data_IF_062793426116
#
_entry.id   IF_062793426116
#
_cell.length_a   1.000
_cell.length_b   1.000
_cell.length_c   1.000
_cell.angle_alpha   90.00
_cell.angle_beta   90.00
_cell.angle_gamma   90.00
#
_symmetry.space_group_name_H-M   'P 1'
#
loop_
_entity.id
_entity.type
_entity.pdbx_description
1 polymer ?
#
# COMPACT_ATOMS: atom_id res chain seq x y z
N UNK A 1 15.24 -6.60 -16.96
CA UNK A 1 15.11 -6.47 -15.41
C UNK A 1 16.64 -6.15 -14.87
N UNK A 2 16.60 -5.15 -14.14
CA UNK A 2 17.52 -4.63 -13.16
C UNK A 2 18.61 -5.43 -12.90
N UNK A 3 20.00 -5.22 -12.45
CA UNK A 3 20.87 -6.57 -12.10
C UNK A 3 21.47 -5.39 -10.86
N UNK A 4 21.92 -6.01 -9.76
CA UNK A 4 22.91 -5.40 -8.69
C UNK A 4 23.79 -6.34 -8.40
N UNK A 5 24.75 -5.48 -8.28
CA UNK A 5 25.90 -5.81 -7.70
C UNK A 5 26.86 -5.31 -6.65
N UNK A 6 27.66 -6.05 -6.08
CA UNK A 6 28.45 -5.15 -4.44
C UNK A 6 29.45 -5.72 -4.42
N UNK A 7 30.51 -5.28 -3.48
CA UNK A 7 31.54 -6.02 -3.09
C UNK A 7 31.01 -6.86 -2.25
N UNK A 8 29.76 -6.86 -1.52
CA UNK A 8 29.59 -8.04 -0.05
C UNK A 8 28.87 -8.96 -1.04
N UNK A 9 29.05 -10.23 -0.73
CA UNK A 9 28.00 -11.10 -1.60
C UNK A 9 26.77 -11.84 -0.99
N UNK A 10 27.05 -11.05 0.36
CA UNK A 10 25.28 -11.35 1.02
C UNK A 10 24.46 -10.39 0.59
N UNK A 11 24.43 -9.37 -0.21
CA UNK A 11 23.96 -8.24 -0.42
C UNK A 11 22.90 -8.99 -2.08
N UNK A 12 23.57 -9.28 -2.91
CA UNK A 12 23.56 -9.92 -3.61
C UNK A 12 22.66 -11.01 -3.58
N UNK A 13 22.60 -11.47 -2.91
CA UNK A 13 22.14 -13.19 -2.09
C UNK A 13 20.29 -12.59 -1.76
N UNK A 14 20.84 -11.42 -1.19
CA UNK A 14 19.37 -10.87 -0.33
C UNK A 14 18.65 -10.80 -1.72
N UNK A 15 19.00 -9.73 -2.90
CA UNK A 15 18.31 -9.15 -3.94
C UNK A 15 18.07 -10.29 -4.62
N UNK A 16 18.95 -11.65 -5.03
CA UNK A 16 18.21 -12.74 -6.03
C UNK A 16 17.39 -13.35 -4.79
N UNK A 17 17.31 -13.25 -3.99
CA UNK A 17 16.04 -13.86 -2.71
C UNK A 17 14.56 -13.13 -3.28
N UNK A 18 14.76 -11.31 -2.94
CA UNK A 18 14.10 -10.80 -2.81
C UNK A 18 13.22 -10.48 -4.46
N UNK A 19 13.92 -10.68 -5.61
CA UNK A 19 13.82 -10.70 -6.57
C UNK A 19 12.53 -12.06 -7.01
N UNK A 20 13.24 -13.32 -6.55
CA UNK A 20 12.03 -14.89 -6.55
C UNK A 20 11.18 -14.64 -5.79
N UNK A 21 11.30 -13.99 -5.02
CA UNK A 21 9.56 -13.71 -3.76
C UNK A 21 9.05 -13.07 -4.73
N UNK A 22 9.05 -11.52 -5.21
CA UNK A 22 8.10 -10.76 -5.98
C UNK A 22 7.64 -11.63 -6.92
N UNK A 23 8.23 -12.21 -7.80
CA UNK A 23 7.87 -12.67 -8.93
C UNK A 23 6.86 -13.86 -8.31
N UNK A 24 7.23 -14.88 -7.28
CA UNK A 24 6.39 -15.75 -7.24
C UNK A 24 4.85 -15.23 -6.48
N UNK A 25 5.28 -13.74 -6.19
CA UNK A 25 3.65 -13.59 -5.70
C UNK A 25 2.89 -12.63 -6.41
N UNK A 26 3.70 -12.79 -8.08
CA UNK A 26 2.55 -11.64 -9.28
C UNK A 26 1.92 -12.69 -9.81
N UNK A 27 0.64 -13.23 -9.56
CA UNK A 27 -0.21 -13.44 -10.17
C UNK A 27 -1.49 -13.36 -10.42
N UNK A 28 -1.14 -11.96 -11.20
CA UNK A 28 -2.14 -11.00 -11.81
C UNK A 28 -2.39 -10.03 -10.67
N UNK A 29 -1.92 -10.13 -9.65
CA UNK A 29 -2.17 -9.11 -8.15
C UNK A 29 -1.26 -9.33 -7.63
N UNK A 30 -0.48 -8.60 -6.55
CA UNK A 30 0.46 -8.93 -5.91
C UNK A 30 -0.29 -9.85 -4.43
N UNK A 31 -0.07 -10.52 -4.47
CA UNK A 31 -0.28 -12.01 -2.93
C UNK A 31 0.29 -11.46 -2.37
N UNK A 32 0.21 -11.62 -0.61
CA UNK A 32 0.88 -11.92 0.43
C UNK A 32 2.10 -13.24 0.41
N UNK A 33 1.15 -14.61 -0.11
CA UNK A 33 1.71 -15.75 -0.20
C UNK A 33 1.86 -16.49 -1.82
N UNK A 34 2.68 -17.20 -1.97
CA UNK A 34 2.54 -17.70 -2.98
C UNK A 34 1.61 -19.18 -3.27
N UNK A 35 1.75 -19.50 -1.79
CA UNK A 35 1.34 -21.24 -1.47
C UNK A 35 0.23 -20.99 -0.29
N UNK A 36 -0.47 -20.61 0.23
CA UNK A 36 -1.11 -20.26 1.38
C UNK A 36 -2.32 -19.72 0.75
N UNK A 37 -2.43 -18.37 1.22
CA UNK A 37 -3.45 -17.67 0.87
C UNK A 37 -3.96 -17.41 -0.42
N UNK A 38 -2.97 -16.54 -1.21
CA UNK A 38 -2.85 -15.64 -2.59
C UNK A 38 -3.47 -14.54 -1.91
N UNK A 39 -3.60 -14.15 -1.23
CA UNK A 39 -4.84 -12.98 -0.97
C UNK A 39 -4.32 -11.17 -1.29
N UNK A 40 -4.66 -10.46 -2.25
CA UNK A 40 -3.84 -9.11 -2.34
C UNK A 40 -4.02 -8.39 -1.29
N UNK A 41 -3.31 -8.69 -0.20
CA UNK A 41 -3.22 -7.64 0.75
C UNK A 41 -2.50 -6.31 0.36
N UNK A 42 -2.77 -5.13 1.03
CA UNK A 42 -2.62 -3.91 0.67
C UNK A 42 -1.94 -3.12 1.29
N UNK A 43 -1.28 -3.79 2.58
CA UNK A 43 -0.22 -2.81 3.47
C UNK A 43 1.33 -4.18 2.94
N UNK A 44 0.92 -5.43 2.71
CA UNK A 44 2.13 -5.72 1.36
C UNK A 44 2.37 -5.45 0.62
N UNK A 45 1.37 -5.17 -0.50
CA UNK A 45 1.48 -4.15 -2.07
C UNK A 45 1.93 -2.92 -1.90
N UNK A 46 1.43 -2.18 -0.52
CA UNK A 46 2.29 -0.81 -0.29
C UNK A 46 3.65 -1.25 -0.01
N UNK A 47 4.02 -1.92 0.93
CA UNK A 47 5.28 -2.26 1.37
C UNK A 47 6.25 -2.87 0.02
N UNK A 48 6.03 -3.19 -0.81
CA UNK A 48 6.40 -4.60 -1.67
C UNK A 48 6.75 -3.24 -2.54
N UNK A 49 5.56 -2.42 -3.21
CA UNK A 49 5.76 -1.49 -4.41
C UNK A 49 7.21 -1.08 -4.65
N UNK A 50 7.42 -0.18 -4.22
CA UNK A 50 9.05 0.50 -4.37
C UNK A 50 10.35 -0.54 -5.19
N UNK A 51 10.06 -2.00 -4.19
CA UNK A 51 11.20 -2.92 -5.13
C UNK A 51 10.31 -3.53 -5.72
N UNK A 52 9.45 -3.92 -6.06
CA UNK A 52 8.51 -4.45 -7.81
C UNK A 52 8.91 -3.25 -8.77
N UNK A 53 8.93 -2.05 -8.00
CA UNK A 53 8.71 -1.22 -9.27
C UNK A 53 10.39 -0.93 -10.31
N UNK A 54 11.28 -1.22 -9.06
CA UNK A 54 12.57 -0.71 -9.39
C UNK A 54 13.22 -2.27 -10.59
N UNK A 55 11.93 -2.97 -10.70
CA UNK A 55 12.34 -3.96 -11.63
C UNK A 55 11.51 -4.47 -12.42
N UNK A 56 10.45 -3.76 -12.42
CA UNK A 56 9.65 -4.01 -13.51
C UNK A 56 8.16 -2.61 -13.45
N UNK A 57 8.12 -1.89 -14.61
CA UNK A 57 7.23 -0.82 -15.09
C UNK A 57 5.71 -1.22 -14.61
N UNK A 58 5.31 -2.15 -14.17
CA UNK A 58 3.98 -2.59 -14.02
C UNK A 58 3.38 -1.77 -12.95
N UNK A 59 2.28 -1.31 -13.80
CA UNK A 59 1.02 -0.85 -12.39
C UNK A 59 0.30 -1.76 -11.95
N UNK A 60 0.16 -3.24 -12.16
CA UNK A 60 -0.89 -4.12 -11.63
C UNK A 60 -0.71 -4.11 -10.40
N UNK A 61 -0.10 -3.18 -9.55
CA UNK A 61 -0.09 -2.79 -7.90
C UNK A 61 -0.62 -1.75 -7.93
N UNK A 62 -2.27 -1.26 -8.64
CA UNK A 62 -3.17 -0.35 -8.57
C UNK A 62 -3.96 -1.01 -7.90
N UNK A 63 -5.03 -1.10 -6.91
CA UNK A 63 -5.97 -1.40 -6.70
C UNK A 63 -7.04 -0.95 -7.25
N UNK A 64 -6.68 -0.27 -8.22
CA UNK A 64 -8.55 1.14 -8.54
C UNK A 64 -8.60 0.53 -10.13
N UNK A 65 -7.90 -0.18 -10.46
CA UNK A 65 -8.00 -0.66 -11.88
C UNK A 65 -9.68 -1.15 -12.10
N UNK A 66 -10.17 -2.15 -11.15
CA UNK A 66 -11.43 -3.07 -11.16
C UNK A 66 -12.48 -1.98 -10.89
N UNK A 67 -13.74 -2.12 -11.70
CA UNK A 67 -14.85 -1.66 -11.70
C UNK A 67 -15.47 -1.79 -10.41
N UNK A 68 -14.87 -3.15 -9.30
CA UNK A 68 -15.79 -3.07 -8.25
C UNK A 68 -14.69 -1.89 -6.82
N UNK A 69 -13.85 -1.31 -7.57
CA UNK A 69 -13.42 -0.09 -6.14
C UNK A 69 -14.48 1.09 -6.46
N UNK A 70 -15.20 1.70 -7.53
CA UNK A 70 -16.21 2.54 -7.59
C UNK A 70 -17.63 2.24 -6.56
N UNK A 71 -17.77 1.05 -6.14
CA UNK A 71 -19.21 0.97 -5.07
C UNK A 71 -18.83 1.14 -3.77
N UNK A 72 -17.78 0.70 -3.58
CA UNK A 72 -16.83 0.31 -1.74
C UNK A 72 -16.98 1.87 -1.82
N UNK A 73 -17.97 2.27 -0.49
CA UNK A 73 -17.59 3.87 0.44
C UNK A 73 -16.22 3.51 1.30
N UNK A 74 -16.11 2.26 1.70
CA UNK A 74 -14.80 1.86 2.74
C UNK A 74 -13.30 1.54 2.13
N UNK A 75 -12.25 2.07 2.10
CA UNK A 75 -11.36 1.23 1.74
C UNK A 75 -10.94 -0.18 2.20
N UNK A 76 -10.59 -1.38 1.73
CA UNK A 76 -9.84 -2.70 2.24
C UNK A 76 -8.82 -2.91 2.60
N UNK A 77 -8.48 -3.71 3.37
CA UNK A 77 -7.39 -4.44 3.96
C UNK A 77 -6.85 -5.31 2.81
N UNK A 78 -7.49 -6.27 1.76
CA UNK A 78 -7.46 -7.46 0.87
C UNK A 78 -8.08 -6.95 -0.40
N UNK A 79 -7.62 -7.12 -1.59
CA UNK A 79 -8.25 -6.56 -2.77
C UNK A 79 -7.78 -7.42 -3.62
N UNK A 80 -8.47 -8.30 -4.78
CA UNK A 80 -9.95 -7.94 -4.72
C UNK A 80 -10.54 -8.43 -3.52
N UNK A 81 -11.76 -8.42 -2.86
CA UNK A 81 -11.94 -9.16 -1.72
C UNK A 81 -13.51 -9.30 -2.26
N UNK A 82 -14.04 -10.43 -1.48
CA UNK A 82 -15.22 -11.06 -1.66
C UNK A 82 -16.41 -10.81 -0.71
N UNK A 83 -16.06 -9.80 0.37
CA UNK A 83 -16.48 -9.31 1.20
C UNK A 83 -15.70 -8.79 2.53
N UNK A 84 -14.96 -9.69 2.89
CA UNK A 84 -14.02 -10.00 4.02
C UNK A 84 -12.64 -8.46 4.08
N UNK A 85 -12.92 -7.97 5.15
CA UNK A 85 -11.77 -7.20 4.84
C UNK A 85 -12.05 -5.58 4.65
N UNK A 86 -13.52 -5.58 4.79
CA UNK A 86 -13.63 -4.31 4.90
C UNK A 86 -14.05 -4.12 6.29
N UNK A 87 -14.66 -4.99 6.93
CA UNK A 87 -15.19 -4.54 8.45
C UNK A 87 -13.91 -5.48 10.06
N UNK A 88 -13.49 -6.33 9.67
CA UNK A 88 -13.14 -6.95 10.66
C UNK A 88 -11.46 -6.77 10.12
N UNK A 89 -11.08 -6.06 9.46
CA UNK A 89 -9.43 -5.70 8.88
C UNK A 89 -9.35 -3.79 9.21
N UNK A 90 -10.86 -3.07 9.83
CA UNK A 90 -11.11 -1.96 9.10
C UNK A 90 -11.32 -1.14 10.51
N UNK A 91 -11.02 0.27 10.56
CA UNK A 91 -9.83 0.72 10.16
C UNK A 91 -8.73 0.43 9.74
N UNK A 92 -7.94 0.47 9.22
CA UNK A 92 -6.24 0.32 9.56
C UNK A 92 -5.30 0.87 8.43
N UNK A 93 -5.15 1.94 8.20
CA UNK A 93 -4.73 3.16 7.59
C UNK A 93 -3.89 2.68 6.81
N UNK A 94 -2.34 1.83 7.56
CA UNK A 94 -1.40 1.48 7.19
C UNK A 94 -1.65 0.22 5.81
N UNK A 95 -3.05 -0.32 5.85
CA UNK A 95 -3.08 -1.19 4.47
C UNK A 95 -4.16 -0.06 3.65
N UNK A 96 -5.01 0.29 4.38
CA UNK A 96 -5.94 1.02 3.32
C UNK A 96 -5.33 2.27 2.72
N UNK A 97 -4.13 2.89 2.96
CA UNK A 97 -3.84 3.69 2.37
C UNK A 97 -2.75 3.70 0.79
N UNK A 98 -2.54 2.39 0.97
CA UNK A 98 -1.71 1.82 -0.60
C UNK A 98 -2.31 2.56 -1.66
N UNK A 99 -3.54 2.94 -1.92
CA UNK A 99 -4.16 3.36 -3.48
C UNK A 99 -4.23 4.97 -3.02
N UNK A 100 -3.71 5.93 -1.89
CA UNK A 100 -3.30 7.03 -2.06
C UNK A 100 -1.40 6.91 -1.86
N UNK A 101 -0.82 6.38 -1.70
CA UNK A 101 0.53 5.59 -1.65
C UNK A 101 1.17 5.75 -3.26
N UNK A 102 0.04 4.57 -4.05
CA UNK A 102 0.47 4.00 -5.44
C UNK A 102 0.39 5.15 -6.39
N UNK A 103 -0.38 6.07 -6.71
CA UNK A 103 -0.75 6.94 -7.45
C UNK A 103 0.23 7.79 -7.09
N UNK A 104 0.91 8.34 -5.76
CA UNK A 104 1.51 9.56 -5.53
C UNK A 104 2.65 8.90 -6.12
N UNK A 105 2.87 7.48 -5.53
CA UNK A 105 4.63 7.11 -5.85
C UNK A 105 4.85 7.36 -7.89
N UNK A 106 3.70 7.06 -8.81
CA UNK A 106 3.42 6.77 -10.25
C UNK A 106 3.97 8.58 -10.37
N UNK A 107 2.87 9.45 -9.32
CA UNK A 107 3.37 11.07 -9.89
C UNK A 107 5.08 10.91 -9.53
N UNK A 108 5.53 10.90 -8.29
CA UNK A 108 6.57 11.29 -8.14
C UNK A 108 7.87 10.80 -8.62
N UNK A 109 7.64 9.43 -9.55
CA UNK A 109 8.50 9.02 -10.13
C UNK A 109 8.27 8.63 -11.23
N UNK A 110 7.62 9.14 -11.95
CA UNK A 110 7.36 8.66 -13.69
C UNK A 110 6.84 10.42 -14.03
N UNK A 111 6.07 11.23 -12.91
CA UNK A 111 5.79 11.84 -13.81
C UNK A 111 4.35 11.67 -14.06
N UNK A 112 3.51 10.88 -13.64
CA UNK A 112 2.32 10.32 -14.42
C UNK A 112 1.35 11.21 -13.71
N UNK A 113 1.04 12.06 -13.83
CA UNK A 113 -0.34 12.74 -12.86
C UNK A 113 -2.00 12.54 -13.77
N UNK A 114 -1.52 11.29 -14.87
CA UNK A 114 -3.01 11.20 -15.15
C UNK A 114 -3.93 10.48 -14.48
N UNK A 115 -3.03 9.15 -13.77
CA UNK A 115 -2.88 8.85 -13.00
C UNK A 115 -4.27 9.59 -11.47
N UNK A 116 -3.40 10.67 -11.29
CA UNK A 116 -4.36 11.13 -9.90
C UNK A 116 -5.18 11.75 -10.45
N UNK A 117 -5.81 12.12 -11.87
CA UNK A 117 -6.48 12.92 -12.16
C UNK A 117 -7.66 12.01 -12.32
N UNK A 118 -7.56 10.87 -13.21
CA UNK A 118 -8.46 9.60 -13.14
C UNK A 118 -9.24 9.61 -11.64
N UNK A 119 -7.95 9.41 -10.77
CA UNK A 119 -8.31 8.49 -9.07
C UNK A 119 -8.82 9.82 -8.55
N UNK A 120 -8.81 10.80 -8.59
CA UNK A 120 -8.83 11.71 -7.93
C UNK A 120 -10.35 12.00 -6.44
N UNK A 121 -11.43 11.95 -7.10
CA UNK A 121 -12.96 11.43 -6.52
C UNK A 121 -12.91 10.83 -5.34
N UNK A 122 -12.07 9.05 -5.96
CA UNK A 122 -11.89 8.07 -5.02
C UNK A 122 -10.84 8.12 -3.94
N UNK A 123 -9.95 8.58 -4.25
CA UNK A 123 -8.81 9.10 -3.22
C UNK A 123 -9.91 10.04 -2.24
N UNK A 124 -10.06 11.21 -2.74
CA UNK A 124 -10.51 12.23 -1.93
C UNK A 124 -11.42 11.36 -0.70
N UNK A 125 -12.64 10.20 -1.04
CA UNK A 125 -13.32 9.47 -0.30
C UNK A 125 -12.99 8.73 0.48
N UNK A 126 -12.07 8.11 -0.32
CA UNK A 126 -11.36 6.97 0.66
C UNK A 126 -10.57 7.79 1.79
N UNK A 127 -9.61 8.86 1.58
CA UNK A 127 -8.99 9.18 2.48
C UNK A 127 -10.12 10.32 3.91
N UNK A 128 -11.63 10.76 3.02
CA UNK A 128 -12.33 11.49 4.36
C UNK A 128 -13.29 10.50 4.95
N UNK A 129 -12.67 9.22 4.65
CA UNK A 129 -14.04 8.35 5.48
C UNK A 129 -12.57 7.82 6.66
N UNK A 130 -11.16 7.56 6.11
CA UNK A 130 -10.46 7.44 6.92
C UNK A 130 -10.63 8.74 8.17
N UNK A 131 -10.41 9.77 7.75
CA UNK A 131 -10.25 11.18 8.80
C UNK A 131 -11.83 10.65 9.61
N UNK A 132 -12.91 10.40 8.87
CA UNK A 132 -14.41 10.89 9.41
C UNK A 132 -14.31 9.43 10.95
N UNK A 133 -13.10 8.71 11.30
CA UNK A 133 -12.49 8.00 11.93
C UNK A 133 -11.60 8.03 13.34
N UNK A 134 -11.31 9.24 13.23
CA UNK A 134 -10.58 9.68 13.64
C UNK A 134 -11.11 9.62 15.39
N UNK A 135 -9.86 9.58 16.53
CA UNK A 135 -10.16 9.19 18.01
C UNK A 135 -9.27 10.67 18.50
N UNK A 136 -9.66 11.67 19.09
CA UNK A 136 -8.75 12.85 19.39
C UNK A 136 -7.72 13.33 18.48
N UNK A 137 -8.86 13.40 17.28
CA UNK A 137 -7.09 13.75 16.07
C UNK A 137 -6.04 12.62 15.72
N UNK A 138 -6.06 11.15 16.31
CA UNK A 138 -5.33 10.07 15.93
C UNK A 138 -6.21 9.14 15.07
N UNK A 139 -5.93 8.50 14.21
CA UNK A 139 -6.01 6.98 13.25
C UNK A 139 -6.05 6.39 14.73
N UNK A 140 -7.47 5.41 14.73
CA UNK A 140 -7.44 4.00 15.13
C UNK A 140 -6.95 2.85 14.20
N UNK A 141 -6.98 1.76 14.29
CA UNK A 141 -6.18 0.80 13.35
C UNK A 141 -6.46 -0.75 13.96
N UNK A 142 -6.75 -1.76 13.40
CA UNK A 142 -6.99 -2.83 13.72
C UNK A 142 -5.45 -3.96 13.68
N UNK A 143 -4.68 -3.54 13.28
CA UNK A 143 -3.60 -4.14 12.57
C UNK A 143 -2.06 -3.41 12.85
N UNK A 144 -2.02 -1.84 12.68
CA UNK A 144 -0.76 -1.50 13.11
C UNK A 144 0.83 -1.90 12.52
N UNK A 145 1.85 -2.01 13.32
CA UNK A 145 3.02 -2.95 12.79
C UNK A 145 3.06 -3.81 12.46
N UNK A 146 2.07 -5.07 11.46
CA UNK A 146 2.12 -6.24 11.85
C UNK A 146 3.56 -7.29 11.57
N UNK A 147 3.09 -7.82 12.70
CA UNK A 147 3.95 -9.41 13.32
C UNK A 147 5.98 -8.62 13.32
N UNK A 148 5.48 -7.78 13.92
CA UNK A 148 6.90 -7.00 14.47
C UNK A 148 7.96 -7.99 15.86
N UNK A 149 8.85 -8.19 15.57
CA UNK A 149 9.78 -9.53 16.48
C UNK A 149 9.68 -10.00 17.66
N UNK A 150 9.04 -11.32 18.00
CA UNK A 150 8.93 -12.05 18.99
C UNK A 150 7.39 -11.97 19.12
N UNK A 151 6.49 -11.56 18.36
CA UNK A 151 5.04 -11.37 18.48
C UNK A 151 4.44 -12.10 17.07
N UNK A 152 3.23 -12.79 17.60
CA UNK A 152 2.45 -13.02 16.57
C UNK A 152 1.09 -12.31 15.99
N UNK A 153 1.55 -11.24 15.42
CA UNK A 153 0.47 -10.55 14.97
C UNK A 153 0.37 -9.31 15.31
N UNK A 154 -0.99 -8.55 15.94
CA UNK A 154 -0.60 -7.08 16.09
C UNK A 154 0.39 -6.91 16.95
N UNK A 155 0.70 -5.60 16.76
CA UNK A 155 2.63 -5.23 17.79
C UNK A 155 1.72 -5.04 19.48
N UNK A 156 2.59 -5.15 20.16
CA UNK A 156 2.38 -4.39 21.66
C UNK A 156 2.23 -3.47 21.77
N UNK A 157 2.86 -2.26 21.04
CA UNK A 157 3.07 -0.73 20.98
C UNK A 157 2.02 -0.03 20.99
N UNK A 158 1.82 1.00 20.58
CA UNK A 158 0.76 2.10 20.48
C UNK A 158 0.75 2.12 18.79
N UNK A 159 -0.49 1.08 18.67
CA UNK A 159 -0.65 1.08 16.63
C UNK A 159 -1.25 2.16 16.07
N UNK A 160 -1.85 3.42 17.12
CA UNK A 160 -2.07 4.73 16.62
C UNK A 160 -1.00 5.26 15.84
N UNK A 161 0.22 5.34 16.49
CA UNK A 161 1.30 5.89 15.90
C UNK A 161 1.90 5.76 14.32
N UNK A 162 1.85 4.16 13.81
CA UNK A 162 1.42 3.90 12.96
C UNK A 162 0.47 4.05 11.97
N UNK A 163 -0.73 3.88 11.87
CA UNK A 163 -1.57 4.33 11.50
C UNK A 163 -2.01 5.62 11.45
N UNK A 164 -1.70 6.85 12.14
CA UNK A 164 -1.51 7.93 12.06
C UNK A 164 -0.87 8.59 11.27
N UNK A 165 0.56 8.22 11.24
CA UNK A 165 1.82 8.68 10.30
C UNK A 165 1.15 8.03 8.87
N UNK A 166 0.50 6.77 8.74
CA UNK A 166 0.08 6.48 7.45
C UNK A 166 -0.50 7.51 6.38
N UNK A 167 -1.78 7.23 7.02
CA UNK A 167 -2.57 8.47 7.39
C UNK A 167 -2.13 9.80 6.50
N UNK A 168 -1.45 10.54 7.70
CA UNK A 168 -0.80 11.71 7.67
C UNK A 168 0.01 11.61 6.46
N UNK A 169 0.53 10.78 5.87
CA UNK A 169 1.78 10.69 4.64
C UNK A 169 0.76 10.58 3.67
N UNK A 170 -0.11 9.73 3.37
CA UNK A 170 -0.88 9.56 2.35
C UNK A 170 -1.66 10.97 1.75
N UNK A 171 -2.09 12.12 1.93
CA UNK A 171 -2.12 13.37 1.23
C UNK A 171 -0.15 14.49 0.99
N UNK A 172 0.24 13.53 1.68
CA UNK A 172 1.76 14.89 1.85
C UNK A 172 2.97 14.95 0.29
N UNK A 173 2.39 14.53 -1.01
CA UNK A 173 2.86 15.17 -1.56
C UNK A 173 1.87 15.92 -2.65
N UNK A 174 0.85 15.57 -2.41
CA UNK A 174 -0.01 16.55 -3.22
C UNK A 174 0.01 18.08 -2.96
N UNK A 175 0.47 18.27 -1.89
CA UNK A 175 1.48 19.96 -2.15
C UNK A 175 2.12 19.45 -2.85
N UNK A 176 2.62 20.33 -4.02
CA UNK A 176 3.96 20.16 -4.84
C UNK A 176 4.69 21.34 -4.09
N UNK A 177 6.22 21.12 -4.47
CA UNK A 177 7.01 21.65 -4.07
C UNK A 177 7.03 22.85 -5.34
N UNK A 178 6.51 24.14 -5.03
CA UNK A 178 6.50 25.16 -5.79
C UNK A 178 5.93 25.44 -6.94
N UNK A 179 5.42 24.00 -8.11
CA UNK A 179 5.19 23.89 -9.20
C UNK A 179 3.43 23.51 -8.80
N UNK A 180 2.58 24.61 -8.86
CA UNK A 180 1.15 24.41 -8.99
C UNK A 180 0.69 23.39 -8.01
N UNK A 181 -0.48 23.99 -6.77
CA UNK A 181 -1.15 22.98 -6.58
C UNK A 181 -2.35 22.20 -7.26
N UNK A 182 -2.63 21.11 -7.81
CA UNK A 182 -4.27 20.59 -8.08
C UNK A 182 -5.03 21.17 -7.76
#
# INVERSE_FOLDING_TARGET
MSEFHCSEPFYERLDKAMRRTILNNLHGIPTDTAMYEKNGWTGDAQLGHPSWRMRSRSTASCPGDSATSRTASSPTAIFPSGGWGYNELGPSPEWTTVYPFVIREMYRVYGDDHLARIHWTMLTRSLGWDLSRLCDGLAVTALGDFLPPGYGGIPPEDTRLTATACLYRAPHPLRGDGRRPW
#
